data_IF_062720673159
#
_entry.id   IF_062720673159
#
_cell.length_a   1.000
_cell.length_b   1.000
_cell.length_c   1.000
_cell.angle_alpha   90.00
_cell.angle_beta   90.00
_cell.angle_gamma   90.00
#
_symmetry.space_group_name_H-M   'P 1'
#
loop_
_entity.id
_entity.type
_entity.pdbx_description
1 polymer ?
#
# COMPACT_ATOMS: atom_id res chain seq x y z
N UNK A 1 -7.23 4.98 10.37
CA UNK A 1 -6.36 4.13 11.01
C UNK A 1 -4.98 4.11 10.77
N UNK A 2 -4.75 4.86 10.17
CA UNK A 2 -2.89 4.72 9.42
C UNK A 2 -2.51 5.36 10.89
N UNK A 3 -2.98 6.67 11.01
CA UNK A 3 -2.80 7.60 12.43
C UNK A 3 -2.78 6.67 13.78
N UNK A 4 -3.49 5.37 13.46
CA UNK A 4 -3.62 4.74 15.02
C UNK A 4 -2.25 4.17 15.38
N UNK A 5 -1.71 3.87 14.46
CA UNK A 5 -0.25 3.08 14.34
C UNK A 5 1.00 3.74 15.01
N UNK A 6 1.17 5.32 15.24
CA UNK A 6 1.80 5.78 15.61
C UNK A 6 0.89 6.30 17.33
N UNK A 7 0.10 6.84 17.23
CA UNK A 7 -0.83 7.64 17.64
C UNK A 7 -1.24 6.67 19.13
N UNK A 8 -1.59 5.21 19.22
CA UNK A 8 -1.16 4.62 19.91
C UNK A 8 -0.22 4.72 21.11
N UNK A 9 0.89 4.83 21.04
CA UNK A 9 1.86 5.44 21.73
C UNK A 9 2.34 6.56 22.35
N UNK A 10 1.43 7.53 21.84
CA UNK A 10 0.65 8.95 23.01
C UNK A 10 0.76 8.90 24.09
N UNK A 11 1.32 9.21 24.75
CA UNK A 11 1.02 9.20 26.14
C UNK A 11 -0.11 10.78 26.47
N UNK A 12 -1.26 10.42 25.68
CA UNK A 12 -2.14 11.23 25.47
C UNK A 12 -3.64 10.87 25.80
N UNK A 13 -4.36 11.02 26.86
CA UNK A 13 -5.80 10.18 27.13
C UNK A 13 -6.92 10.88 25.36
N UNK A 14 -6.45 12.21 25.22
CA UNK A 14 -7.44 12.62 24.49
C UNK A 14 -7.57 11.90 22.87
N UNK A 15 -6.37 11.76 22.39
CA UNK A 15 -5.70 10.65 21.01
C UNK A 15 -6.21 9.44 21.62
N UNK A 16 -5.79 8.86 22.91
CA UNK A 16 -6.35 7.40 23.06
C UNK A 16 -8.17 7.35 23.04
N UNK A 17 -8.52 8.17 23.34
CA UNK A 17 -10.41 8.25 23.27
C UNK A 17 -10.23 8.92 21.57
N UNK A 18 -10.10 9.71 20.79
CA UNK A 18 -10.17 9.76 19.85
C UNK A 18 -10.13 8.80 18.44
N UNK A 19 -8.94 8.14 18.86
CA UNK A 19 -8.32 6.93 18.11
C UNK A 19 -9.66 5.79 18.30
N UNK A 20 -9.87 5.01 19.29
CA UNK A 20 -11.12 4.33 19.83
C UNK A 20 -12.17 4.80 19.36
N UNK A 21 -12.76 5.79 19.55
CA UNK A 21 -14.10 6.96 18.85
C UNK A 21 -14.05 6.26 17.57
N UNK A 22 -12.66 6.91 16.73
CA UNK A 22 -12.73 6.64 15.09
C UNK A 22 -12.89 4.88 14.81
N UNK A 23 -12.58 4.09 15.34
CA UNK A 23 -12.87 2.74 15.16
C UNK A 23 -14.47 2.59 15.36
N UNK A 24 -15.05 2.72 16.16
CA UNK A 24 -16.19 2.86 16.75
C UNK A 24 -17.17 3.43 15.54
N UNK A 25 -17.09 4.64 15.23
CA UNK A 25 -17.57 5.09 14.40
C UNK A 25 -17.63 4.52 13.22
N UNK A 26 -16.43 3.99 12.11
CA UNK A 26 -16.63 3.42 11.10
C UNK A 26 -17.01 2.17 11.18
N UNK A 27 -17.32 1.51 12.11
CA UNK A 27 -18.10 0.12 12.29
C UNK A 27 -19.12 0.50 12.47
N UNK A 28 -19.89 1.84 13.20
CA UNK A 28 -21.45 2.05 13.32
C UNK A 28 -22.07 1.99 11.82
N UNK A 29 -21.02 2.29 10.96
CA UNK A 29 -21.42 2.33 9.46
C UNK A 29 -21.06 1.30 8.20
N UNK A 30 -20.90 0.02 9.01
CA UNK A 30 -20.94 -1.37 8.35
C UNK A 30 -21.79 -1.03 7.66
N UNK A 31 -21.67 -1.88 6.30
CA UNK A 31 -23.10 -2.39 5.57
C UNK A 31 -23.39 -3.54 6.18
N UNK A 32 -24.85 -4.48 5.57
CA UNK A 32 -25.38 -5.57 6.06
C UNK A 32 -24.17 -6.84 5.34
N UNK A 33 -23.52 -6.30 3.98
CA UNK A 33 -22.53 -6.87 3.19
C UNK A 33 -21.10 -7.32 4.01
N UNK A 34 -21.15 -6.22 5.50
CA UNK A 34 -19.44 -6.69 5.82
C UNK A 34 -18.48 -5.31 5.18
N UNK A 35 -19.09 -4.14 4.17
CA UNK A 35 -17.97 -3.34 4.11
C UNK A 35 -18.06 -1.90 4.58
N UNK A 36 -16.50 -1.85 5.27
CA UNK A 36 -16.31 -0.44 6.19
C UNK A 36 -16.19 0.50 5.40
N UNK A 37 -16.43 2.17 5.58
CA UNK A 37 -16.92 3.38 4.77
C UNK A 37 -15.09 3.69 5.01
N UNK A 38 -14.84 4.62 3.63
CA UNK A 38 -13.56 4.86 3.54
C UNK A 38 -13.12 6.39 4.62
N UNK A 39 -14.05 6.81 4.92
CA UNK A 39 -14.71 7.82 5.85
C UNK A 39 -16.55 8.48 6.07
N UNK A 40 -16.25 9.03 7.74
CA UNK A 40 -17.54 9.50 8.09
C UNK A 40 -17.42 10.54 8.39
N UNK A 41 -18.14 11.66 7.53
CA UNK A 41 -18.71 12.89 7.96
C UNK A 41 -18.76 13.07 8.92
N UNK A 42 -18.04 13.44 9.65
CA UNK A 42 -18.42 14.13 11.47
C UNK A 42 -19.75 15.06 11.65
N UNK A 43 -19.96 16.02 10.67
CA UNK A 43 -20.68 16.40 10.96
C UNK A 43 -22.63 16.20 10.49
N UNK A 44 -22.02 15.13 9.01
CA UNK A 44 -23.60 14.66 8.68
C UNK A 44 -23.73 13.33 9.35
N UNK A 45 -22.87 12.80 9.91
CA UNK A 45 -22.83 10.96 9.90
C UNK A 45 -22.67 10.24 8.26
N UNK A 46 -22.52 11.19 7.24
CA UNK A 46 -22.97 10.39 6.27
C UNK A 46 -21.14 9.36 5.91
N UNK A 47 -21.65 8.60 5.46
CA UNK A 47 -20.68 7.14 5.29
C UNK A 47 -20.44 7.68 3.86
N UNK A 48 -18.71 7.76 3.53
CA UNK A 48 -18.40 7.79 2.12
C UNK A 48 -17.65 6.13 1.57
N UNK A 49 -17.98 5.56 0.76
CA UNK A 49 -17.15 4.43 0.09
C UNK A 49 -16.65 4.89 -0.77
N UNK A 50 -16.25 6.08 -1.79
CA UNK A 50 -15.79 5.93 -3.18
C UNK A 50 -14.30 5.12 -3.22
N UNK A 51 -13.20 5.11 -1.79
CA UNK A 51 -12.24 4.46 -1.93
C UNK A 51 -12.19 3.18 -0.58
N UNK A 52 -13.11 2.60 -1.08
CA UNK A 52 -13.86 1.36 -0.34
C UNK A 52 -12.47 0.03 -0.03
N UNK A 53 -11.56 0.02 -0.75
CA UNK A 53 -11.05 -1.00 -0.99
C UNK A 53 -10.38 -1.62 -0.15
N UNK A 54 -9.37 -0.47 0.57
CA UNK A 54 -8.88 -0.97 1.85
C UNK A 54 -9.35 -0.40 3.35
N UNK A 55 -10.60 0.01 3.00
CA UNK A 55 -10.77 0.57 4.63
C UNK A 55 -11.11 -0.25 5.60
N UNK A 56 -12.19 -1.31 5.68
CA UNK A 56 -12.02 -2.68 6.08
C UNK A 56 -11.14 -3.58 6.43
N UNK A 57 -9.68 -3.47 6.17
CA UNK A 57 -8.71 -4.05 5.93
C UNK A 57 -7.64 -2.99 7.06
N UNK A 58 -7.74 -1.77 6.94
CA UNK A 58 -7.08 -0.94 7.83
C UNK A 58 -7.79 -1.01 8.87
N UNK A 59 -8.94 -1.43 8.86
CA UNK A 59 -10.09 -1.17 9.99
C UNK A 59 -9.71 -2.54 11.12
N UNK A 60 -9.34 -3.96 10.70
CA UNK A 60 -9.08 -4.77 11.04
C UNK A 60 -8.13 -4.70 11.79
N UNK A 61 -7.27 -4.35 11.13
CA UNK A 61 -5.62 -4.45 11.79
C UNK A 61 -5.75 -3.00 12.87
N UNK A 62 -6.69 -2.08 13.06
CA UNK A 62 -6.36 -1.04 13.67
C UNK A 62 -7.32 -1.09 15.02
N UNK A 63 -8.22 -2.10 14.93
CA UNK A 63 -9.18 -2.93 15.75
C UNK A 63 -8.10 -3.78 16.59
N UNK A 64 -7.80 -4.69 16.28
CA UNK A 64 -6.85 -5.76 16.78
C UNK A 64 -6.04 -4.99 17.69
N UNK A 65 -5.09 -3.91 17.08
CA UNK A 65 -4.75 -3.23 18.47
C UNK A 65 -4.65 -2.60 19.79
N UNK A 66 -6.57 -1.83 19.17
CA UNK A 66 -7.05 -1.36 20.32
C UNK A 66 -8.34 -1.89 20.98
N UNK A 67 -9.44 -2.00 19.98
CA UNK A 67 -10.70 -2.49 20.56
C UNK A 67 -11.17 -3.45 19.63
N UNK A 68 -10.59 -4.93 19.42
CA UNK A 68 -11.05 -6.01 19.25
C UNK A 68 -12.76 -6.08 18.76
N UNK A 69 -12.97 -6.97 17.91
CA UNK A 69 -14.42 -6.81 17.32
C UNK A 69 -14.50 -7.92 16.56
N UNK A 70 -14.55 -9.97 17.37
CA UNK A 70 -14.81 -10.31 16.14
C UNK A 70 -15.59 -10.70 15.10
N UNK A 71 -17.28 -10.22 15.52
CA UNK A 71 -18.11 -10.58 14.69
C UNK A 71 -17.95 -9.44 13.59
N UNK A 72 -17.46 -8.59 13.72
CA UNK A 72 -17.51 -7.09 12.70
C UNK A 72 -16.03 -7.57 11.95
N UNK A 73 -15.10 -7.83 12.47
CA UNK A 73 -13.53 -8.80 11.51
C UNK A 73 -14.54 -10.06 10.79
N UNK A 74 -15.18 -10.64 10.97
CA UNK A 74 -15.47 -11.91 10.51
C UNK A 74 -16.50 -11.29 8.83
N UNK A 75 -17.45 -10.64 9.30
CA UNK A 75 -18.58 -9.80 8.54
C UNK A 75 -17.37 -9.06 7.38
N UNK A 76 -16.46 -8.27 7.57
CA UNK A 76 -15.22 -8.16 6.49
C UNK A 76 -14.62 -8.90 5.92
N UNK A 77 -14.41 -9.84 6.62
CA UNK A 77 -13.12 -10.69 6.21
C UNK A 77 -13.86 -11.81 4.84
N UNK A 78 -15.53 -11.89 5.21
CA UNK A 78 -16.68 -12.71 4.43
C UNK A 78 -16.71 -11.70 3.20
N UNK A 79 -16.78 -10.14 3.58
CA UNK A 79 -17.10 -9.25 1.86
C UNK A 79 -16.03 -9.92 1.08
N UNK A 80 -14.36 -9.22 1.56
CA UNK A 80 -13.34 -9.20 0.81
C UNK A 80 -13.23 -11.12 0.16
N UNK A 81 -13.76 -11.72 0.97
CA UNK A 81 -13.67 -12.83 0.34
C UNK A 81 -14.69 -13.10 -1.15
N UNK A 82 -15.77 -12.26 -1.54
CA UNK A 82 -16.14 -12.15 -2.55
C UNK A 82 -15.68 -11.83 -3.39
N UNK A 83 -14.41 -11.07 -3.09
CA UNK A 83 -13.48 -9.76 -4.12
C UNK A 83 -12.71 -10.79 -4.83
N UNK A 84 -12.37 -12.09 -4.28
CA UNK A 84 -11.31 -13.24 -5.21
C UNK A 84 -12.34 -13.87 -6.06
N UNK A 85 -13.05 -12.97 -6.91
CA UNK A 85 -13.57 -13.47 -8.13
C UNK A 85 -13.18 -14.69 -8.96
N UNK A 86 -11.76 -15.28 -9.16
CA UNK A 86 -11.36 -16.04 -9.68
C UNK A 86 -10.48 -17.02 -9.30
N UNK A 87 -10.73 -16.89 -7.45
CA UNK A 87 -10.14 -18.14 -6.89
C UNK A 87 -8.79 -18.36 -6.95
N UNK A 88 -8.47 -17.65 -7.11
CA UNK A 88 -6.80 -16.70 -7.26
C UNK A 88 -6.35 -16.78 -5.71
N UNK A 89 -7.13 -16.28 -4.79
CA UNK A 89 -6.71 -16.63 -3.29
C UNK A 89 -6.29 -14.54 -3.28
N UNK A 90 -6.38 -14.20 -4.48
CA UNK A 90 -6.25 -12.29 -4.07
C UNK A 90 -7.41 -11.56 -4.35
N UNK A 91 -7.57 -10.50 -3.48
CA UNK A 91 -9.14 -9.86 -4.11
C UNK A 91 -8.76 -8.49 -4.82
N UNK A 92 -9.71 -8.18 -5.55
CA UNK A 92 -9.53 -7.54 -6.55
C UNK A 92 -10.57 -6.05 -6.23
N UNK A 93 -10.38 -4.90 -7.04
CA UNK A 93 -10.94 -3.86 -6.49
C UNK A 93 -11.17 -2.87 -7.95
N UNK A 94 -12.28 -2.22 -8.19
CA UNK A 94 -12.39 -1.36 -9.14
C UNK A 94 -11.24 0.08 -9.19
N UNK A 95 -10.88 0.59 -10.27
CA UNK A 95 -10.02 1.95 -10.47
C UNK A 95 -10.16 2.55 -9.64
N UNK A 96 -8.82 3.01 -8.95
CA UNK A 96 -9.10 3.69 -8.18
C UNK A 96 -10.07 4.00 -6.87
N UNK A 97 -9.92 2.41 -6.65
CA UNK A 97 -10.94 2.41 -5.14
C UNK A 97 -10.08 1.83 -3.59
N UNK A 98 -8.49 2.51 -4.13
CA UNK A 98 -7.47 2.52 -2.51
C UNK A 98 -7.10 3.86 -2.17
N UNK A 99 -6.11 3.31 -0.98
CA UNK A 99 -5.63 4.97 -1.15
C UNK A 99 -5.20 6.09 -2.12
N UNK A 100 -5.49 4.97 -3.68
CA UNK A 100 -4.92 6.15 -4.75
C UNK A 100 -6.25 6.77 -5.30
N UNK A 101 -6.97 6.96 -4.67
CA UNK A 101 -8.39 7.20 -5.15
C UNK A 101 -8.47 8.08 -5.92
N UNK A 102 -7.54 8.42 -7.30
CA UNK A 102 -7.67 9.30 -8.30
C UNK A 102 -6.33 9.04 -9.06
N UNK A 103 -6.80 7.34 -8.91
CA UNK A 103 -4.98 7.05 -9.88
C UNK A 103 -5.42 5.40 -10.74
N UNK A 104 -4.98 5.61 -11.61
CA UNK A 104 -5.01 4.09 -12.24
C UNK A 104 -5.01 2.24 -11.75
N UNK A 105 -4.83 2.84 -10.99
CA UNK A 105 -4.70 1.21 -9.93
C UNK A 105 -5.75 0.55 -10.06
N UNK A 106 -5.76 -1.16 -10.13
CA UNK A 106 -7.13 -1.64 -10.90
C UNK A 106 -6.76 -2.96 -10.68
N UNK A 107 -7.78 -3.95 -10.54
CA UNK A 107 -8.19 -5.50 -10.46
C UNK A 107 -7.11 -5.90 -9.31
N UNK A 108 -6.06 -6.74 -9.57
CA UNK A 108 -5.34 -7.44 -8.15
C UNK A 108 -4.38 -6.10 -7.56
N UNK A 109 -4.28 -5.33 -7.07
CA UNK A 109 -3.76 -4.20 -6.19
C UNK A 109 -2.82 -5.06 -5.62
N UNK A 110 -1.00 -4.37 -5.96
CA UNK A 110 -0.28 -5.44 -4.76
C UNK A 110 -0.61 -4.69 -3.30
N UNK A 111 -0.59 -3.05 -3.70
CA UNK A 111 -0.83 -2.77 -1.34
C UNK A 111 -2.21 -3.17 -1.56
N UNK A 112 -3.14 -3.44 -2.14
CA UNK A 112 -4.49 -3.86 -1.51
C UNK A 112 -4.07 -5.19 -0.95
N UNK A 113 -3.67 -6.48 -1.69
CA UNK A 113 -3.00 -7.89 -1.18
C UNK A 113 -2.17 -8.04 -0.15
N UNK A 114 -1.18 -7.16 -0.21
CA UNK A 114 -0.33 -6.92 1.18
C UNK A 114 -0.97 -6.83 2.58
N UNK A 115 -2.13 -5.45 2.04
CA UNK A 115 -2.42 -5.59 3.30
C UNK A 115 -3.73 -5.95 3.83
N UNK A 116 -4.34 -7.39 3.01
CA UNK A 116 -5.08 -8.13 3.69
C UNK A 116 -4.30 -9.26 3.98
N UNK A 117 -2.96 -9.98 3.54
CA UNK A 117 -2.35 -10.58 4.47
C UNK A 117 -1.75 -9.91 5.41
N UNK A 118 -2.15 -8.88 5.84
CA UNK A 118 -2.30 -8.36 7.45
C UNK A 118 -3.32 -8.45 8.14
N UNK A 119 -4.12 -8.21 7.74
CA UNK A 119 -5.55 -8.15 8.35
C UNK A 119 -6.24 -9.45 8.74
N UNK A 120 -5.65 -10.63 7.70
CA UNK A 120 -6.23 -12.07 8.24
C UNK A 120 -5.07 -12.40 9.18
N UNK A 121 -3.33 -12.03 8.99
CA UNK A 121 -2.74 -12.19 10.65
C UNK A 121 -3.59 -11.25 11.47
N UNK A 122 -3.53 -9.76 11.53
CA UNK A 122 -4.26 -9.60 12.81
C UNK A 122 -5.58 -10.31 13.25
N UNK A 123 -6.37 -10.87 12.77
CA UNK A 123 -7.52 -11.50 12.34
C UNK A 123 -7.27 -13.62 12.87
N UNK A 124 -5.98 -13.64 13.15
CA UNK A 124 -5.50 -14.90 13.58
C UNK A 124 -5.82 -16.31 11.98
N UNK A 125 -6.14 -15.53 11.04
CA UNK A 125 -6.04 -16.32 10.00
C UNK A 125 -4.96 -17.14 9.07
N UNK A 126 -3.88 -17.40 10.22
CA UNK A 126 -2.65 -17.65 9.25
C UNK A 126 -2.49 -18.46 7.89
N UNK A 127 -2.95 -19.81 8.15
CA UNK A 127 -3.03 -20.40 6.77
C UNK A 127 -3.67 -19.73 5.57
N UNK A 128 -4.53 -19.12 5.90
CA UNK A 128 -5.18 -18.22 4.64
C UNK A 128 -3.91 -16.83 4.39
N UNK A 129 -3.65 -16.21 5.21
CA UNK A 129 -2.49 -15.54 5.01
C UNK A 129 -1.16 -15.91 4.27
N UNK A 130 -0.88 -17.15 4.32
CA UNK A 130 0.13 -17.55 4.15
C UNK A 130 -0.20 -18.16 2.17
N UNK A 131 -1.09 -18.38 1.78
CA UNK A 131 -2.12 -18.82 0.67
C UNK A 131 -1.91 -17.69 -0.24
N UNK A 132 -2.52 -16.09 0.48
CA UNK A 132 -2.39 -14.88 -0.26
C UNK A 132 -0.96 -14.55 -0.42
N UNK A 133 0.01 -14.95 0.31
CA UNK A 133 1.49 -14.39 0.39
C UNK A 133 2.18 -15.36 -0.70
N UNK A 134 1.69 -16.18 -1.09
CA UNK A 134 2.46 -17.59 -1.76
C UNK A 134 1.87 -17.01 -3.25
N UNK A 135 0.61 -16.45 -3.81
CA UNK A 135 0.01 -16.01 -4.35
C UNK A 135 0.59 -14.55 -4.90
N UNK A 136 1.00 -13.99 -4.31
CA UNK A 136 1.41 -12.62 -4.15
C UNK A 136 2.72 -12.76 -5.04
N UNK A 137 3.90 -13.61 -3.89
CA UNK A 137 4.99 -13.94 -4.48
C UNK A 137 4.74 -14.66 -6.05
N UNK A 138 3.68 -15.00 -6.78
CA UNK A 138 3.88 -16.39 -7.79
C UNK A 138 3.35 -15.12 -9.19
N UNK A 139 2.50 -14.02 -8.77
CA UNK A 139 1.88 -13.53 -9.62
C UNK A 139 2.39 -12.19 -9.67
N UNK A 140 2.83 -11.13 -8.92
CA UNK A 140 3.14 -10.29 -8.38
C UNK A 140 4.76 -9.82 -8.91
N UNK A 141 5.60 -10.78 -8.72
CA UNK A 141 7.06 -10.45 -8.34
C UNK A 141 7.50 -11.05 -10.11
N UNK A 142 8.01 -9.63 -10.74
CA UNK A 142 8.45 -9.72 -12.21
C UNK A 142 10.13 -10.01 -11.48
N UNK A 143 10.18 -11.29 -12.87
CA UNK A 143 11.90 -11.12 -12.91
C UNK A 143 12.97 -10.94 -13.51
N UNK A 144 12.60 -9.15 -14.18
CA UNK A 144 13.31 -8.39 -14.98
C UNK A 144 13.98 -9.36 -16.27
N UNK A 145 12.81 -10.27 -16.60
CA UNK A 145 13.18 -10.88 -17.95
C UNK A 145 12.56 -10.44 -19.40
N UNK A 146 12.41 -9.48 -19.39
CA UNK A 146 11.40 -8.53 -20.16
C UNK A 146 10.11 -9.69 -20.98
N UNK A 147 10.17 -10.40 -20.31
CA UNK A 147 8.62 -11.68 -20.60
C UNK A 147 7.41 -11.45 -19.98
N UNK A 148 6.96 -10.03 -20.12
CA UNK A 148 5.27 -9.66 -19.67
C UNK A 148 4.83 -10.94 -20.56
N UNK A 149 4.52 -11.20 -21.31
CA UNK A 149 3.32 -11.49 -21.68
C UNK A 149 3.60 -13.41 -21.17
N UNK A 150 4.85 -14.03 -20.49
CA UNK A 150 4.80 -15.08 -19.98
C UNK A 150 4.19 -15.06 -18.60
N UNK A 151 4.56 -13.70 -18.09
CA UNK A 151 4.25 -13.65 -16.83
C UNK A 151 2.54 -13.48 -16.54
N UNK A 152 2.18 -12.53 -17.66
CA UNK A 152 0.80 -12.27 -17.55
C UNK A 152 0.10 -13.69 -17.92
N UNK A 153 0.54 -14.65 -18.69
CA UNK A 153 -0.42 -15.96 -19.11
C UNK A 153 -0.47 -16.90 -17.78
N UNK A 154 1.02 -16.92 -16.78
CA UNK A 154 0.93 -17.75 -15.71
C UNK A 154 -0.19 -17.33 -14.45
N UNK A 155 0.01 -15.80 -14.77
CA UNK A 155 -1.31 -15.27 -13.77
C UNK A 155 -2.53 -15.82 -14.04
N UNK A 156 -2.99 -15.30 -15.27
CA UNK A 156 -4.17 -15.65 -15.59
C UNK A 156 -4.97 -17.00 -16.17
N UNK A 157 -3.73 -18.00 -16.02
CA UNK A 157 -4.12 -19.21 -16.83
C UNK A 157 -4.99 -19.26 -18.46
N UNK A 158 -4.17 -17.69 -18.86
CA UNK A 158 -4.89 -17.63 -20.33
C UNK A 158 -3.93 -18.35 -21.28
N UNK A 159 -3.63 -19.36 -21.98
CA UNK A 159 -3.46 -19.54 -23.02
C UNK A 159 -3.19 -18.35 -23.82
N UNK A 160 -1.82 -17.41 -24.08
CA UNK A 160 -1.86 -16.51 -23.96
C UNK A 160 -1.51 -16.55 -25.80
N UNK A 161 -2.39 -16.10 -26.62
CA UNK A 161 -2.49 -16.72 -28.44
C UNK A 161 -2.66 -14.97 -28.85
N UNK A 162 -1.90 -15.21 -29.33
CA UNK A 162 -1.65 -14.05 -30.21
C UNK A 162 -3.23 -12.93 -30.16
N UNK A 163 -3.05 -11.81 -29.54
CA UNK A 163 -4.06 -11.07 -29.28
C UNK A 163 -3.58 -9.79 -30.80
N UNK A 164 -4.76 -10.42 -31.83
CA UNK A 164 -4.66 -9.52 -33.07
C UNK A 164 -6.20 -8.42 -33.10
N UNK A 165 -5.83 -6.99 -33.25
CA UNK A 165 -6.94 -6.12 -33.52
C UNK A 165 -7.21 -6.28 -34.61
N UNK A 166 -8.71 -5.88 -34.78
CA UNK A 166 -9.90 -5.52 -35.76
C UNK A 166 -9.30 -5.38 -37.33
N UNK A 167 -7.65 -5.18 -37.14
CA UNK A 167 -7.20 -5.13 -38.58
C UNK A 167 -6.05 -6.35 -39.00
N UNK A 168 -6.40 -7.09 -37.91
CA UNK A 168 -5.12 -8.52 -37.87
C UNK A 168 -4.08 -8.19 -37.60
N UNK A 169 -3.48 -7.08 -36.97
CA UNK A 169 -2.55 -7.25 -36.61
C UNK A 169 -2.40 -7.36 -34.96
N UNK A 170 -1.33 -7.93 -34.90
CA UNK A 170 -0.59 -8.57 -33.71
C UNK A 170 -0.58 -7.30 -32.61
N UNK A 171 -1.08 -8.01 -31.89
CA UNK A 171 -1.14 -6.52 -30.44
C UNK A 171 -0.46 -7.65 -29.11
N UNK A 172 0.74 -7.17 -28.62
CA UNK A 172 1.31 -7.51 -27.63
C UNK A 172 0.92 -6.49 -26.61
N UNK A 173 1.44 -7.12 -25.17
CA UNK A 173 1.30 -6.06 -23.98
C UNK A 173 2.60 -5.60 -24.23
N UNK A 174 2.85 -4.39 -24.64
CA UNK A 174 3.99 -3.39 -24.63
C UNK A 174 5.14 -3.50 -23.44
N UNK A 175 6.01 -4.25 -23.52
CA UNK A 175 7.11 -3.76 -22.07
C UNK A 175 7.90 -2.91 -22.46
N UNK A 176 7.96 -1.98 -21.54
CA UNK A 176 8.71 -0.48 -21.27
C UNK A 176 9.95 -1.07 -21.12
N UNK A 177 10.73 -0.53 -21.63
CA UNK A 177 12.68 -0.61 -21.64
C UNK A 177 12.65 -0.49 -20.12
N UNK A 178 11.89 0.27 -19.08
CA UNK A 178 12.68 0.53 -18.10
C UNK A 178 12.68 -1.06 -16.91
N UNK A 179 11.51 -1.90 -17.27
CA UNK A 179 11.79 -2.78 -16.64
C UNK A 179 12.33 -3.80 -16.93
N UNK A 180 13.06 -3.50 -18.12
CA UNK A 180 14.38 -4.83 -18.52
C UNK A 180 15.57 -4.61 -17.53
N UNK A 181 15.78 -5.90 -16.91
CA UNK A 181 16.76 -5.99 -15.59
C UNK A 181 16.39 -5.29 -14.17
N UNK A 182 15.00 -5.10 -14.10
CA UNK A 182 14.46 -4.36 -12.62
C UNK A 182 13.47 -5.21 -12.27
N UNK A 183 14.04 -5.74 -11.23
CA UNK A 183 12.73 -6.75 -10.03
C UNK A 183 12.37 -6.07 -8.48
N UNK A 184 10.74 -6.05 -9.27
CA UNK A 184 10.18 -5.60 -7.66
C UNK A 184 8.82 -6.42 -7.88
N UNK A 185 7.85 -6.16 -7.25
CA UNK A 185 6.74 -6.86 -7.38
C UNK A 185 5.62 -5.58 -8.05
N UNK A 186 5.13 -5.79 -9.03
CA UNK A 186 3.89 -5.10 -9.63
C UNK A 186 2.68 -4.08 -9.38
N UNK A 187 2.80 -3.49 -9.68
CA UNK A 187 1.61 -2.31 -8.58
C UNK A 187 0.47 -2.80 -8.77
N UNK A 188 -0.27 -3.30 -9.63
CA UNK A 188 -1.07 -4.07 -10.02
C UNK A 188 -1.15 -4.91 -11.33
N UNK A 189 -2.79 -6.18 -10.96
CA UNK A 189 -2.97 -7.02 -11.56
C UNK A 189 -4.47 -7.05 -13.12
N UNK A 190 -4.38 -6.85 -13.95
CA UNK A 190 -5.66 -6.90 -14.37
C UNK A 190 -5.44 -7.57 -15.19
N UNK A 191 -7.16 -8.28 -15.88
CA UNK A 191 -6.96 -9.28 -17.27
C UNK A 191 -6.57 -9.25 -18.64
N UNK A 192 -6.15 -7.48 -19.09
CA UNK A 192 -6.07 -6.97 -19.73
C UNK A 192 -4.46 -5.58 -19.78
N UNK A 193 -4.78 -5.48 -18.81
CA UNK A 193 -3.23 -4.80 -18.42
C UNK A 193 -2.82 -5.16 -16.71
N UNK A 194 -1.61 -4.36 -16.85
CA UNK A 194 -0.27 -4.96 -16.01
C UNK A 194 0.09 -3.50 -15.58
N UNK A 195 0.12 -2.83 -14.27
CA UNK A 195 1.24 -1.75 -13.87
C UNK A 195 2.34 -2.20 -14.49
N UNK A 196 3.14 -0.87 -14.40
CA UNK A 196 4.73 -1.57 -14.86
C UNK A 196 6.22 -0.41 -14.05
N UNK A 197 5.18 0.61 -13.40
CA UNK A 197 5.68 1.34 -12.29
C UNK A 197 5.88 -0.02 -10.96
N UNK A 198 7.12 1.01 -10.20
CA UNK A 198 7.35 0.52 -9.11
C UNK A 198 6.59 0.98 -7.96
N UNK A 199 5.66 0.94 -7.88
CA UNK A 199 4.96 1.33 -6.25
C UNK A 199 5.53 1.12 -5.21
N UNK A 200 6.01 2.40 -4.67
CA UNK A 200 6.72 2.38 -3.23
C UNK A 200 5.95 1.96 -2.18
N UNK A 201 4.47 2.41 -2.09
CA UNK A 201 4.24 1.74 -0.42
C UNK A 201 3.34 0.39 -0.76
N UNK A 202 2.81 -0.07 -1.69
CA UNK A 202 2.92 -1.56 -1.98
C UNK A 202 4.44 -2.63 -1.82
N UNK A 203 5.42 -2.35 -1.99
CA UNK A 203 6.51 -2.91 -2.14
C UNK A 203 6.89 -2.57 -0.43
N UNK A 204 6.81 -1.46 -0.19
CA UNK A 204 7.19 -1.22 1.13
C UNK A 204 6.29 -2.20 2.20
N UNK A 205 4.78 -2.57 1.91
CA UNK A 205 3.83 -3.50 3.03
C UNK A 205 4.30 -5.02 2.27
N UNK A 206 4.78 -5.11 1.09
CA UNK A 206 5.29 -6.59 0.59
C UNK A 206 6.65 -7.15 2.15
N UNK A 207 7.63 -6.17 2.06
CA UNK A 207 8.39 -6.09 3.22
C UNK A 207 7.84 -6.12 4.61
N UNK A 208 7.10 -5.19 5.11
CA UNK A 208 6.13 -5.04 6.38
C UNK A 208 5.66 -6.46 6.58
N UNK A 209 4.15 -6.73 5.61
CA UNK A 209 3.64 -7.75 5.76
C UNK A 209 4.45 -9.11 5.79
N UNK A 210 5.81 -9.60 5.63
CA UNK A 210 6.45 -10.47 5.15
C UNK A 210 5.71 -11.25 4.29
N UNK A 211 5.65 -10.52 2.97
CA UNK A 211 5.45 -11.12 1.74
C UNK A 211 6.82 -11.28 1.21
N UNK A 212 7.59 -10.56 0.99
CA UNK A 212 8.97 -10.48 0.45
C UNK A 212 10.04 -11.31 1.59
N UNK A 213 10.51 -12.19 1.38
CA UNK A 213 11.83 -12.74 2.09
C UNK A 213 12.89 -11.92 2.27
N UNK A 214 14.11 -11.96 2.31
CA UNK A 214 15.53 -11.23 2.43
C UNK A 214 15.38 -11.21 1.58
N UNK A 215 15.83 -11.71 0.75
CA UNK A 215 16.07 -11.62 -1.08
C UNK A 215 15.45 -10.53 -1.86
N UNK A 216 14.36 -10.80 -2.11
CA UNK A 216 13.30 -9.90 -2.24
C UNK A 216 13.44 -8.27 -1.49
N UNK A 217 13.31 -8.38 -0.20
CA UNK A 217 13.75 -7.49 0.97
C UNK A 217 14.85 -6.44 0.18
N UNK A 218 15.72 -7.07 0.00
CA UNK A 218 17.26 -6.38 -0.14
C UNK A 218 17.07 -5.49 -1.60
N UNK A 219 16.66 -6.54 -2.71
CA UNK A 219 16.40 -6.09 -4.21
C UNK A 219 15.83 -5.17 -4.32
N UNK A 220 14.52 -4.64 -3.49
CA UNK A 220 13.49 -3.88 -3.02
C UNK A 220 14.33 -2.60 -2.69
N UNK A 221 14.65 -2.63 -1.58
CA UNK A 221 15.57 -1.37 -0.87
C UNK A 221 16.58 -0.98 -1.90
N UNK A 222 17.49 -1.86 -2.74
CA UNK A 222 18.49 -1.35 -3.41
C UNK A 222 17.57 -0.88 -4.55
N UNK A 223 16.57 -1.45 -5.15
CA UNK A 223 15.79 -0.51 -6.24
C UNK A 223 15.66 0.93 -5.85
N UNK A 224 15.02 1.37 -4.66
CA UNK A 224 15.17 2.35 -3.82
C UNK A 224 16.24 3.41 -3.93
N UNK A 225 17.18 2.82 -3.33
CA UNK A 225 18.39 3.81 -3.53
C UNK A 225 19.33 3.70 -4.87
N UNK A 226 19.00 3.04 -5.66
CA UNK A 226 19.47 3.06 -7.22
C UNK A 226 18.99 3.59 -7.23
N UNK A 227 17.43 4.15 -7.49
CA UNK A 227 16.75 4.98 -8.30
C UNK A 227 16.79 6.77 -7.63
N UNK A 228 17.74 7.05 -6.24
CA UNK A 228 17.15 7.84 -5.61
C UNK A 228 16.11 8.57 -4.92
N UNK A 229 15.03 7.61 -4.79
CA UNK A 229 13.74 7.07 -4.62
C UNK A 229 13.95 8.33 -3.32
N UNK A 230 14.58 8.09 -2.47
CA UNK A 230 14.82 8.58 -1.11
C UNK A 230 15.65 9.51 -0.73
N UNK A 231 15.99 10.36 -1.66
CA UNK A 231 16.71 11.44 -1.85
C UNK A 231 15.82 12.76 -1.19
N UNK A 232 14.88 12.59 -1.24
CA UNK A 232 14.04 13.43 -0.33
C UNK A 232 13.14 12.10 0.46
N UNK A 233 12.11 12.43 1.79
CA UNK A 233 10.75 11.21 2.08
C UNK A 233 10.43 10.76 1.11
N UNK A 234 10.78 9.56 0.62
CA UNK A 234 10.57 8.56 -0.75
C UNK A 234 9.53 9.26 -1.22
N UNK A 235 9.40 9.33 -2.55
CA UNK A 235 8.55 9.21 -3.82
C UNK A 235 7.20 8.26 -3.77
N UNK A 236 5.93 8.22 -3.91
CA UNK A 236 5.02 7.52 -4.39
C UNK A 236 5.25 6.33 -5.40
N UNK A 237 5.68 6.45 -6.06
CA UNK A 237 6.11 5.75 -7.24
C UNK A 237 7.35 6.09 -8.24
N UNK A 238 8.24 5.00 -9.20
CA UNK A 238 8.77 5.69 -10.19
C UNK A 238 8.58 4.29 -11.48
N UNK A 239 9.10 4.89 -12.95
CA UNK A 239 8.91 6.65 -13.32
C UNK A 239 7.35 6.63 -13.24
N UNK A 240 7.25 8.06 -13.29
CA UNK A 240 5.95 8.62 -13.34
C UNK A 240 4.96 8.38 -14.52
N UNK A 241 3.57 8.44 -14.46
CA UNK A 241 3.23 7.80 -15.70
C UNK A 241 3.01 9.19 -16.48
N UNK A 242 2.56 9.47 -17.69
CA UNK A 242 3.20 10.63 -18.72
C UNK A 242 2.20 10.42 -19.74
N UNK A 243 1.58 11.58 -20.43
CA UNK A 243 0.62 11.76 -21.58
C UNK A 243 1.31 10.25 -22.06
N UNK A 244 -0.08 10.06 -22.98
CA UNK A 244 0.39 8.87 -23.91
C UNK A 244 1.01 7.58 -23.44
N UNK A 245 1.41 7.23 -22.34
CA UNK A 245 1.05 6.36 -21.17
C UNK A 245 -0.06 5.40 -21.10
N UNK A 246 0.10 4.12 -21.41
CA UNK A 246 -1.25 3.31 -21.46
C UNK A 246 -2.02 3.29 -19.74
N UNK A 247 -1.58 3.95 -18.72
CA UNK A 247 -1.67 4.26 -17.89
C UNK A 247 -2.42 5.70 -17.50
N UNK A 248 -1.87 6.28 -18.51
CA UNK A 248 -2.88 7.95 -18.46
C UNK A 248 -4.02 7.53 -17.86
N UNK A 249 -4.60 8.73 -17.82
CA UNK A 249 -6.07 9.12 -17.34
C UNK A 249 -6.20 10.47 -17.61
N UNK A 250 -7.18 11.05 -18.14
CA UNK A 250 -7.54 12.15 -18.70
C UNK A 250 -7.95 13.32 -17.47
N UNK A 251 -8.39 12.61 -16.74
CA UNK A 251 -8.37 13.14 -15.34
C UNK A 251 -7.36 13.44 -14.22
N UNK A 252 -6.49 12.83 -14.99
CA UNK A 252 -4.99 13.37 -14.53
C UNK A 252 -4.77 14.64 -14.19
N UNK A 253 -4.93 15.23 -15.31
CA UNK A 253 -4.93 16.67 -15.20
C UNK A 253 -4.74 17.69 -13.97
N UNK A 254 -5.99 16.93 -12.97
CA UNK A 254 -6.45 17.57 -11.73
C UNK A 254 -5.23 17.83 -10.75
N UNK A 255 -4.77 16.47 -10.83
CA UNK A 255 -4.09 16.46 -9.51
C UNK A 255 -2.96 15.25 -9.68
N UNK A 256 -3.05 15.14 -10.57
CA UNK A 256 -1.54 13.32 -10.97
C UNK A 256 -1.11 13.71 -12.07
N UNK A 257 -0.69 15.20 -12.46
CA UNK A 257 0.29 15.40 -12.99
C UNK A 257 2.14 14.60 -12.95
N UNK A 258 2.62 14.37 -13.32
CA UNK A 258 3.93 13.59 -13.02
C UNK A 258 4.68 15.02 -11.90
N UNK A 259 5.16 14.20 -11.34
CA UNK A 259 5.38 14.33 -10.00
C UNK A 259 4.71 15.41 -8.55
N UNK A 260 3.75 15.07 -8.86
CA UNK A 260 1.95 15.33 -8.09
C UNK A 260 1.26 14.18 -7.43
N UNK A 261 0.94 14.60 -6.72
CA UNK A 261 -0.10 13.70 -5.97
C UNK A 261 0.53 11.74 -5.97
N UNK A 262 -0.49 11.29 -6.37
CA UNK A 262 0.08 10.02 -6.54
C UNK A 262 0.63 9.32 -7.57
N UNK A 263 1.49 10.20 -8.90
CA UNK A 263 1.85 10.13 -9.91
C UNK A 263 3.74 10.91 -9.11
N UNK A 264 4.27 10.24 -8.29
CA UNK A 264 5.40 10.59 -7.99
C UNK A 264 5.43 11.49 -7.49
N UNK A 265 4.25 12.28 -6.40
CA UNK A 265 4.67 12.77 -5.17
C UNK A 265 5.24 12.54 -3.84
N UNK A 266 5.72 12.72 -3.40
CA UNK A 266 6.23 12.42 -1.98
C UNK A 266 5.07 13.05 -0.39
N UNK A 267 4.62 11.57 0.20
CA UNK A 267 3.97 11.49 1.14
C UNK A 267 4.47 10.85 1.86
N UNK A 268 3.89 11.99 3.46
CA UNK A 268 4.77 11.78 4.57
C UNK A 268 4.45 10.60 4.96
N UNK A 269 3.34 9.97 5.06
CA UNK A 269 2.57 8.52 5.51
C UNK A 269 3.63 7.35 5.03
N UNK A 270 4.32 7.43 3.91
CA UNK A 270 4.69 6.56 3.09
C UNK A 270 6.09 6.80 3.40
N UNK A 271 6.74 8.03 3.99
CA UNK A 271 7.88 8.06 4.74
C UNK A 271 8.15 7.35 6.01
N UNK A 272 6.94 7.17 7.07
CA UNK A 272 6.91 6.72 7.74
C UNK A 272 7.17 5.16 7.39
N UNK A 273 6.26 4.86 6.92
CA UNK A 273 6.55 2.77 6.67
C UNK A 273 8.18 2.72 6.06
N UNK A 274 8.54 3.61 4.72
CA UNK A 274 9.93 3.16 4.53
C UNK A 274 10.74 2.97 5.83
N UNK A 275 10.80 4.36 6.21
CA UNK A 275 11.54 4.23 8.48
C UNK A 275 11.41 2.44 8.79
N UNK A 276 10.39 1.79 8.64
CA UNK A 276 10.10 1.20 9.53
C UNK A 276 10.21 -0.12 8.83
N UNK A 277 10.24 -0.42 7.08
CA UNK A 277 10.90 -1.30 6.06
C UNK A 277 12.61 -1.28 6.33
N UNK A 278 13.06 -0.38 6.43
CA UNK A 278 14.73 -0.55 6.71
C UNK A 278 14.70 -0.74 8.43
N UNK A 279 14.33 -0.35 9.30
CA UNK A 279 14.11 -0.98 10.87
C UNK A 279 13.71 -2.54 10.70
N UNK A 280 13.02 -3.09 9.88
CA UNK A 280 12.43 -4.20 9.22
C UNK A 280 14.41 -4.76 9.02
N UNK A 281 14.08 -4.52 7.83
CA UNK A 281 15.59 -5.32 7.06
C UNK A 281 16.85 -4.76 7.67
N UNK A 282 16.93 -4.80 9.15
CA UNK A 282 17.92 -4.28 9.76
C UNK A 282 19.34 -3.24 9.50
N UNK A 283 18.43 -2.34 8.80
CA UNK A 283 19.34 -0.95 8.12
C UNK A 283 18.78 -0.23 8.95
N UNK A 284 19.39 -0.12 10.13
CA UNK A 284 18.96 0.80 11.16
C UNK A 284 19.67 2.58 11.00
N UNK A 285 20.73 2.02 10.45
CA UNK A 285 21.38 3.57 10.40
C UNK A 285 20.99 4.44 9.23
N UNK A 286 20.32 4.13 8.05
CA UNK A 286 19.88 4.15 7.00
C UNK A 286 18.44 4.85 7.46
N UNK A 287 17.45 4.17 8.23
CA UNK A 287 16.24 4.68 8.94
C UNK A 287 16.21 5.69 9.88
N UNK A 288 17.14 5.64 10.37
CA UNK A 288 17.56 7.12 11.32
C UNK A 288 17.96 8.12 10.24
N UNK A 289 18.43 7.86 9.38
CA UNK A 289 18.43 9.27 8.32
C UNK A 289 17.25 10.04 7.85
N UNK A 290 16.54 8.71 7.01
CA UNK A 290 15.26 8.63 6.67
C UNK A 290 14.31 9.37 7.55
N UNK A 291 14.23 8.99 8.72
CA UNK A 291 13.51 9.73 10.00
C UNK A 291 13.84 10.93 9.85
N UNK A 292 15.10 11.57 10.18
CA UNK A 292 15.15 12.45 9.97
C UNK A 292 14.71 13.83 8.85
N UNK A 293 15.14 13.26 8.01
CA UNK A 293 14.37 13.90 6.29
C UNK A 293 12.84 14.06 6.50
N UNK A 294 12.31 13.19 6.93
CA UNK A 294 11.04 13.13 7.01
C UNK A 294 10.30 14.14 8.48
N UNK A 295 11.55 13.94 9.07
CA UNK A 295 11.65 15.18 10.08
C UNK A 295 11.03 16.59 9.95
N UNK A 296 12.45 16.96 9.04
CA UNK A 296 12.86 17.94 8.44
C UNK A 296 11.21 18.79 7.33
N UNK A 297 10.94 17.16 6.44
CA UNK A 297 9.40 17.44 5.55
C UNK A 297 8.45 17.90 6.33
N UNK A 298 8.37 17.15 7.40
CA UNK A 298 6.91 17.71 8.38
C UNK A 298 6.96 18.49 9.01
N UNK A 299 8.02 19.14 9.76
CA UNK A 299 8.05 20.71 10.45
C UNK A 299 8.17 21.38 9.10
N UNK A 300 8.54 21.51 7.95
CA UNK A 300 8.56 22.56 6.48
C UNK A 300 6.99 22.96 6.48
N UNK A 301 6.28 21.66 6.33
CA UNK A 301 5.23 21.10 5.72
C UNK A 301 3.41 21.56 6.73
N UNK A 302 4.01 21.61 8.30
CA UNK A 302 3.13 21.57 8.97
C UNK A 302 2.44 19.92 9.11
N UNK A 303 2.70 18.96 8.79
CA UNK A 303 2.37 17.70 8.40
C UNK A 303 1.05 17.44 7.35
N UNK A 304 1.71 17.94 6.36
CA UNK A 304 1.24 18.38 4.88
C UNK A 304 0.57 16.91 4.42
N UNK A 305 -0.04 16.71 3.70
CA UNK A 305 -1.02 15.32 3.11
C UNK A 305 0.41 14.79 1.92
N UNK A 306 0.50 15.98 0.92
CA UNK A 306 1.32 15.13 -0.09
C UNK A 306 2.29 16.74 -0.19
N UNK A 307 3.81 16.56 -0.56
CA UNK A 307 4.62 17.25 -1.45
C UNK A 307 5.06 17.13 -2.97
N UNK A 308 5.35 18.20 -3.32
CA UNK A 308 5.94 17.67 -5.16
C UNK A 308 7.35 17.02 -5.12
N UNK A 309 6.97 16.47 -5.84
CA UNK A 309 8.03 15.20 -5.81
C UNK A 309 9.34 15.63 -6.09
N UNK A 310 9.87 16.83 -7.00
CA UNK A 310 10.77 17.70 -7.23
C UNK A 310 11.12 18.32 -6.36
N UNK A 311 10.02 19.47 -6.20
CA UNK A 311 10.50 20.94 -5.71
C UNK A 311 10.45 20.34 -3.81
N UNK A 312 9.33 19.71 -3.43
CA UNK A 312 9.65 19.03 -2.00
C UNK A 312 8.68 20.34 -1.27
N UNK A 313 8.09 21.13 -2.36
CA UNK A 313 7.04 22.30 -2.02
C UNK A 313 5.81 21.68 -1.10
N UNK A 314 5.15 22.06 -0.17
CA UNK A 314 3.89 21.25 0.32
C UNK A 314 2.61 21.48 -0.04
N UNK A 315 1.94 20.60 -0.09
CA UNK A 315 0.52 20.37 -1.21
C UNK A 315 -0.33 19.80 -0.40
N UNK A 316 -1.23 20.08 -1.03
CA UNK A 316 -2.73 19.37 -0.03
C UNK A 316 -3.17 20.05 1.01
N UNK A 317 -3.71 19.20 2.22
CA UNK A 317 -4.31 20.07 3.47
C UNK A 317 -3.05 19.68 4.37
N UNK A 318 -3.24 20.24 5.06
CA UNK A 318 -1.78 20.73 6.39
C UNK A 318 -2.79 19.68 7.63
N UNK A 319 -2.12 19.44 8.60
CA UNK A 319 -1.97 19.11 9.89
C UNK A 319 -2.89 17.44 9.62
N UNK A 320 -2.28 16.34 8.31
CA UNK A 320 -2.92 15.55 8.18
C UNK A 320 -2.90 14.28 9.71
N UNK A 321 -3.48 13.70 10.24
CA UNK A 321 -3.15 12.52 11.24
C UNK A 321 -2.66 11.40 11.43
N UNK A 322 -2.58 10.83 9.62
CA UNK A 322 -1.51 9.85 9.34
C UNK A 322 -0.52 10.10 8.68
N UNK A 323 0.33 11.44 8.18
CA UNK A 323 1.66 11.73 8.87
C UNK A 323 1.86 12.02 9.37
N UNK A 324 1.00 12.40 10.91
CA UNK A 324 1.62 12.78 12.04
C UNK A 324 1.77 11.06 12.54
N UNK A 325 0.89 10.08 12.42
CA UNK A 325 1.32 9.17 13.29
C UNK A 325 1.68 8.13 12.31
N UNK A 326 1.93 8.02 11.25
CA UNK A 326 3.19 7.50 10.70
C UNK A 326 4.44 8.21 10.99
N UNK A 327 4.42 9.63 11.25
CA UNK A 327 6.01 9.86 11.72
C UNK A 327 6.10 8.98 13.26
N UNK A 328 5.24 9.10 14.49
CA UNK A 328 5.18 8.79 15.28
C UNK A 328 5.20 7.16 15.35
N UNK A 329 4.82 6.25 14.16
CA UNK A 329 5.43 4.88 14.33
C UNK A 329 6.81 4.84 13.99
N UNK A 330 7.22 5.63 12.92
CA UNK A 330 8.47 5.44 12.21
C UNK A 330 9.99 6.07 13.60
N UNK A 331 9.52 6.78 14.33
CA UNK A 331 10.00 6.96 15.85
C UNK A 331 9.85 5.92 16.39
N UNK A 332 8.81 5.27 16.59
CA UNK A 332 8.95 4.20 17.98
C UNK A 332 9.79 2.81 17.14
N UNK A 333 9.73 2.53 15.85
CA UNK A 333 10.65 2.00 15.07
C UNK A 333 12.08 2.02 15.18
N UNK A 334 12.27 3.25 15.50
CA UNK A 334 14.00 3.45 15.74
C UNK A 334 14.14 3.02 16.71
N UNK A 335 13.80 3.92 17.71
CA UNK A 335 13.68 3.63 19.13
C UNK A 335 13.74 2.16 19.86
N UNK A 336 13.42 1.62 19.23
CA UNK A 336 13.11 -0.06 19.29
C UNK A 336 14.03 -0.50 18.41
N UNK A 337 14.85 -0.46 17.59
CA UNK A 337 15.50 -0.83 16.86
C UNK A 337 15.11 -2.11 16.33
N UNK A 338 13.24 -1.94 16.08
CA UNK A 338 12.63 -3.23 15.65
C UNK A 338 11.00 -2.94 15.49
N UNK A 339 10.43 -3.22 14.49
CA UNK A 339 9.01 -3.02 14.16
C UNK A 339 8.49 -3.34 15.23
N UNK A 340 7.35 -2.59 15.96
CA UNK A 340 6.57 -3.08 17.35
C UNK A 340 5.63 -4.35 17.01
N UNK A 341 5.64 -5.25 18.10
CA UNK A 341 4.99 -6.32 17.71
C UNK A 341 3.21 -6.22 17.76
N UNK A 342 2.36 -6.88 17.11
CA UNK A 342 1.03 -6.95 17.00
C UNK A 342 0.61 -6.35 15.51
N UNK A 343 1.47 -5.37 15.17
CA UNK A 343 1.49 -4.74 13.95
C UNK A 343 0.91 -5.78 12.53
N UNK A 344 2.26 -6.81 12.25
CA UNK A 344 2.42 -7.63 11.22
C UNK A 344 1.97 -8.65 11.19
N UNK A 345 1.09 -9.18 12.54
CA UNK A 345 0.70 -10.33 12.66
C UNK A 345 1.90 -11.84 12.80
N UNK A 346 3.53 -10.61 12.90
CA UNK A 346 4.63 -11.74 12.98
C UNK A 346 5.22 -12.55 14.74
N UNK A 347 4.57 -13.16 15.05
CA UNK A 347 5.77 -13.46 16.44
C UNK A 347 7.20 -13.98 15.94
N UNK A 348 7.78 -13.00 16.34
CA UNK A 348 9.76 -13.73 16.11
C UNK A 348 9.23 -14.91 16.98
N UNK A 349 9.50 -16.63 16.50
CA UNK A 349 9.47 -17.54 17.55
C UNK A 349 10.91 -16.77 18.06
N UNK A 350 10.75 -17.03 19.41
CA UNK A 350 11.97 -16.93 20.27
C UNK A 350 12.99 -18.37 20.11
N UNK A 351 14.01 -18.15 19.82
CA UNK A 351 14.87 -19.09 19.31
C UNK A 351 15.15 -19.36 20.94
N UNK A 352 15.35 -20.77 20.65
CA UNK A 352 15.15 -21.45 22.03
C UNK A 352 16.40 -21.96 22.40
#
# INVERSE_FOLDING_TARGET
>A
MIALLGGRFAEDDEIQRALIASIALLKSRQTACGAIPNNVDCATLRPNFRAYADSGLWWIIGSSLMAPDPAATDAILNWYACQDVDQSGLISMQESADWQDLFCTRGKGLYLNCLYVMALRAAGHHDRADAVREAINRFFWYEGDGDMLRHVSHTFSTESKEERDSLGRKRWLPIKQHLIGERYYLPYLGFRAVGEWFDTFGNLLAILAGVADDVRTATILDFIDKHGLASAPIQSLTPVVRPGDPDWRDYYGMLNVPHCYHNGGVWPFIGGFYVAALVKAGRVRQASVALNALAKLNESGEFNEWHHGETLAPMGVRAQAWSAGAYLFALECVKRSDVPEGFFGIRRGRAV
#
